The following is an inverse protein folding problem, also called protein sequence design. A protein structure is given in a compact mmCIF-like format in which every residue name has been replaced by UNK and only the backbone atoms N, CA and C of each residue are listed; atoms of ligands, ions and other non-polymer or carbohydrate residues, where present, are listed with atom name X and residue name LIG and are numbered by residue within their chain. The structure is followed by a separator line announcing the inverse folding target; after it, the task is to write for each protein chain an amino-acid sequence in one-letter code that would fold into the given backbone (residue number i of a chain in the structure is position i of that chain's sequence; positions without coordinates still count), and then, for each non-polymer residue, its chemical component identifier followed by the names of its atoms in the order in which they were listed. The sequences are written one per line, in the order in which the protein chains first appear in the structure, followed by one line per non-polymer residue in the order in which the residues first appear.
data_IF_406387003789
#
_entry.id   IF_406387003789
#
_cell.length_a   1.000
_cell.length_b   1.000
_cell.length_c   1.000
_cell.angle_alpha   90.00
_cell.angle_beta   90.00
_cell.angle_gamma   90.00
#
_symmetry.space_group_name_H-M   'P 1'
#
loop_
_entity.id
_entity.type
_entity.pdbx_description
1 polymer ?
#
# COMPACT_ATOMS: atom_id res chain seq x y z
N UNK A 1 -23.38 6.97 -0.20
CA UNK A 1 -23.33 7.87 0.82
C UNK A 1 -21.78 7.86 1.05
N UNK A 2 -21.49 9.19 0.80
CA UNK A 2 -20.06 10.19 0.72
C UNK A 2 -19.83 10.10 2.32
N UNK A 3 -18.72 9.81 2.58
CA UNK A 3 -17.89 9.62 3.81
C UNK A 3 -17.63 10.51 4.14
N UNK A 4 -17.44 11.01 5.09
CA UNK A 4 -17.35 12.70 6.12
C UNK A 4 -16.08 12.67 5.56
N UNK A 5 -15.29 13.57 5.42
CA UNK A 5 -14.52 14.13 5.65
C UNK A 5 -13.28 13.90 7.10
N UNK A 6 -14.00 14.20 8.08
CA UNK A 6 -14.34 14.05 9.56
C UNK A 6 -13.67 12.18 9.93
N UNK A 7 -14.74 11.53 8.82
CA UNK A 7 -14.11 10.09 9.18
C UNK A 7 -12.86 9.77 8.70
N UNK A 8 -12.52 10.26 7.42
CA UNK A 8 -11.28 9.97 6.73
C UNK A 8 -9.92 10.44 7.70
N UNK A 9 -10.13 11.63 8.05
CA UNK A 9 -8.80 12.42 8.94
C UNK A 9 -8.95 11.31 10.50
N UNK A 10 -9.90 10.93 10.84
CA UNK A 10 -9.94 10.20 12.08
C UNK A 10 -9.57 8.69 11.78
N UNK A 11 -10.32 7.67 11.25
CA UNK A 11 -9.66 7.04 10.57
C UNK A 11 -8.09 6.39 9.52
N UNK A 12 -7.88 7.71 9.14
CA UNK A 12 -5.74 7.90 9.33
C UNK A 12 -5.35 8.27 10.34
N UNK A 13 -5.93 8.51 11.17
CA UNK A 13 -5.25 9.40 12.53
C UNK A 13 -5.24 8.07 13.31
N UNK A 14 -6.00 7.31 13.43
CA UNK A 14 -5.93 6.08 14.22
C UNK A 14 -5.37 5.09 13.58
N UNK A 15 -5.43 4.40 12.03
CA UNK A 15 -4.45 3.47 11.66
C UNK A 15 -2.94 3.79 11.60
N UNK A 16 -2.51 5.35 11.72
CA UNK A 16 -1.29 5.27 11.79
C UNK A 16 -0.74 5.10 13.35
N UNK A 17 -1.76 5.69 14.24
CA UNK A 17 -1.07 5.66 15.56
C UNK A 17 -1.15 3.98 16.28
N UNK A 18 -2.33 3.12 15.75
CA UNK A 18 -2.06 2.01 16.25
C UNK A 18 -0.42 1.11 15.11
N UNK A 19 -0.17 1.41 14.00
CA UNK A 19 0.70 0.55 13.91
C UNK A 19 1.88 1.38 14.15
N UNK A 20 2.35 2.65 14.45
CA UNK A 20 2.91 3.10 15.05
C UNK A 20 3.50 2.62 16.39
N UNK A 21 2.45 2.29 17.37
CA UNK A 21 2.71 1.71 18.75
C UNK A 21 3.00 0.00 18.40
N UNK A 22 2.46 -0.36 17.79
CA UNK A 22 2.48 -2.23 17.07
C UNK A 22 4.28 -2.08 16.50
N UNK A 23 5.07 -0.99 16.07
CA UNK A 23 6.20 -1.04 15.32
C UNK A 23 7.01 -0.84 16.76
N UNK A 24 6.95 0.11 17.33
CA UNK A 24 7.61 0.68 18.61
C UNK A 24 7.54 -0.77 19.54
N UNK A 25 6.37 -1.22 19.69
CA UNK A 25 6.63 -2.43 20.50
C UNK A 25 7.10 -3.50 20.43
N UNK A 26 7.14 -3.91 19.14
CA UNK A 26 7.87 -5.24 18.67
C UNK A 26 9.46 -4.49 18.62
N UNK A 27 9.86 -3.03 17.99
CA UNK A 27 11.22 -3.09 18.74
C UNK A 27 11.91 -3.24 19.76
N UNK A 28 10.79 -2.38 20.45
CA UNK A 28 10.94 -2.53 22.30
C UNK A 28 10.76 -4.36 22.67
N UNK A 29 10.82 -5.02 22.27
CA UNK A 29 10.66 -6.11 22.70
C UNK A 29 11.78 -7.11 22.56
N UNK A 30 12.15 -6.76 20.91
CA UNK A 30 13.49 -7.27 20.59
C UNK A 30 14.39 -6.25 21.16
N UNK A 31 14.90 -5.81 21.33
CA UNK A 31 15.93 -4.48 22.17
C UNK A 31 16.42 -4.80 23.42
N UNK A 32 15.27 -5.67 23.75
CA UNK A 32 15.68 -6.20 25.69
C UNK A 32 15.59 -4.88 25.82
N UNK A 33 14.81 -3.69 25.39
CA UNK A 33 14.63 -2.35 26.78
C UNK A 33 13.67 -2.13 26.97
N UNK A 34 13.03 -2.91 28.47
CA UNK A 34 11.66 -2.44 29.11
C UNK A 34 11.73 -0.92 29.51
N UNK A 35 11.34 -0.67 28.66
CA UNK A 35 10.69 0.98 28.73
C UNK A 35 8.91 0.71 28.49
N UNK A 36 8.31 0.48 29.60
CA UNK A 36 7.19 0.22 29.96
C UNK A 36 5.81 0.96 29.15
N UNK A 37 6.44 2.81 29.12
CA UNK A 37 5.72 3.52 28.01
C UNK A 37 6.12 3.97 26.97
N UNK A 38 7.04 3.45 26.29
CA UNK A 38 7.33 3.66 24.61
C UNK A 38 6.45 3.58 23.53
N UNK A 39 5.45 2.62 24.24
CA UNK A 39 4.51 2.47 22.87
C UNK A 39 3.38 3.47 22.59
N UNK A 40 3.06 3.99 24.51
CA UNK A 40 2.21 4.59 24.49
C UNK A 40 2.43 6.08 23.68
N UNK A 41 3.85 6.71 24.17
CA UNK A 41 4.20 7.83 23.83
C UNK A 41 4.20 7.69 22.45
N UNK A 42 4.55 6.66 21.61
CA UNK A 42 4.47 6.89 20.39
C UNK A 42 3.37 6.99 19.53
N UNK A 43 2.05 6.37 20.54
CA UNK A 43 0.99 6.33 19.91
C UNK A 43 0.34 7.72 19.74
N UNK A 44 0.64 8.35 20.64
CA UNK A 44 0.34 9.46 21.45
C UNK A 44 0.85 10.67 20.56
N UNK A 45 2.39 10.45 20.41
CA UNK A 45 3.08 11.80 19.39
C UNK A 45 2.30 11.37 17.90
N UNK A 46 2.24 9.96 17.70
CA UNK A 46 1.64 9.28 16.06
C UNK A 46 0.83 9.91 15.97
N UNK A 47 -0.30 10.33 16.93
CA UNK A 47 -1.82 10.59 17.20
C UNK A 47 -1.67 12.20 16.75
N UNK A 48 -0.99 12.71 17.15
CA UNK A 48 -1.20 14.07 17.20
C UNK A 48 -0.53 14.61 15.47
N UNK A 49 0.70 14.01 15.14
CA UNK A 49 1.39 14.07 14.13
C UNK A 49 0.24 13.73 12.75
N UNK A 50 -0.47 12.42 12.75
CA UNK A 50 -0.89 11.77 11.92
C UNK A 50 -2.39 12.71 11.69
N UNK A 51 -3.38 13.23 13.00
CA UNK A 51 -4.35 14.35 13.26
C UNK A 51 -3.57 15.53 12.48
N UNK A 52 -2.68 15.94 12.95
CA UNK A 52 -2.22 17.33 11.95
C UNK A 52 -2.75 17.37 10.53
N UNK A 53 -1.53 15.99 10.11
CA UNK A 53 -1.51 15.94 8.75
C UNK A 53 -2.48 15.64 7.62
N UNK A 54 -3.79 14.73 8.34
CA UNK A 54 -4.79 15.05 7.92
C UNK A 54 -5.89 15.44 7.60
N UNK A 55 -5.69 16.70 8.63
CA UNK A 55 -6.56 17.80 9.04
C UNK A 55 -6.21 18.61 8.01
N UNK A 56 -4.87 18.65 7.70
CA UNK A 56 -4.31 19.95 6.88
C UNK A 56 -4.63 19.55 5.33
N UNK A 57 -4.67 18.27 5.21
CA UNK A 57 -4.67 17.30 3.81
C UNK A 57 -5.70 17.80 3.37
N UNK A 58 -6.82 17.26 4.04
CA UNK A 58 -8.34 17.09 3.66
C UNK A 58 -9.43 18.52 4.00
N UNK A 59 -8.94 19.45 4.59
CA UNK A 59 -9.34 20.83 4.80
C UNK A 59 -8.60 21.76 4.56
N UNK A 60 -7.33 22.01 4.06
CA UNK A 60 -6.47 23.34 3.32
C UNK A 60 -6.35 22.52 1.80
N UNK A 61 -5.09 21.55 1.61
CA UNK A 61 -4.81 21.43 0.63
C UNK A 61 -5.57 20.44 -0.35
N UNK A 62 -6.34 19.51 -0.36
CA UNK A 62 -7.02 19.13 -0.97
C UNK A 62 -7.74 20.09 -1.79
N UNK A 63 -8.71 21.05 -0.99
CA UNK A 63 -9.61 21.90 -1.62
C UNK A 63 -9.07 23.35 -2.51
N UNK A 64 -7.68 23.51 -2.03
CA UNK A 64 -6.77 24.11 -2.93
C UNK A 64 -6.79 24.01 -4.07
N UNK A 65 -6.00 22.67 -4.29
CA UNK A 65 -5.28 21.94 -5.37
C UNK A 65 -6.77 21.86 -6.48
N UNK A 66 -7.79 21.42 -5.64
CA UNK A 66 -8.79 21.24 -6.74
C UNK A 66 -9.24 22.20 -7.53
N UNK A 67 -9.21 23.44 -6.44
CA UNK A 67 -10.09 24.92 -6.89
C UNK A 67 -8.96 25.35 -7.68
N UNK A 68 -7.53 25.06 -7.58
CA UNK A 68 -6.46 26.01 -8.77
C UNK A 68 -6.93 25.05 -10.15
N UNK A 69 -6.75 23.91 -9.49
CA UNK A 69 -7.05 22.96 -11.03
C UNK A 69 -7.95 23.22 -12.04
N UNK A 70 -9.10 23.33 -11.09
CA UNK A 70 -10.29 23.78 -11.78
C UNK A 70 -10.23 24.82 -12.08
N UNK A 71 -9.69 25.75 -11.90
CA UNK A 71 -9.77 27.04 -12.54
C UNK A 71 -8.50 27.20 -13.80
N UNK A 72 -7.95 26.11 -13.65
CA UNK A 72 -6.62 25.95 -14.56
C UNK A 72 -7.44 25.46 -15.75
N UNK A 73 -8.39 24.28 -15.34
CA UNK A 73 -9.18 23.69 -16.99
C UNK A 73 -10.23 24.87 -17.23
N UNK A 74 -10.63 25.58 -16.63
CA UNK A 74 -11.53 26.91 -17.07
C UNK A 74 -10.83 28.06 -17.94
N UNK A 75 -9.91 27.99 -17.66
CA UNK A 75 -8.64 29.21 -18.60
C UNK A 75 -8.19 28.41 -19.91
N UNK A 76 -8.15 27.26 -19.53
CA UNK A 76 -7.48 26.64 -20.67
C UNK A 76 -8.42 26.53 -21.85
N UNK A 77 -9.89 26.73 -21.61
CA UNK A 77 -10.75 26.80 -22.48
C UNK A 77 -11.31 25.67 -23.13
N UNK A 78 -10.80 24.29 -22.03
CA UNK A 78 -11.48 22.74 -22.59
C UNK A 78 -12.72 22.73 -21.56
N UNK A 79 -13.67 23.43 -22.20
CA UNK A 79 -15.21 22.93 -21.74
C UNK A 79 -15.34 22.01 -22.99
N UNK A 80 -14.63 20.66 -23.16
CA UNK A 80 -14.66 19.42 -23.33
C UNK A 80 -16.31 19.38 -22.57
N UNK A 81 -17.61 19.50 -23.04
CA UNK A 81 -18.51 18.86 -22.48
C UNK A 81 -18.51 17.16 -23.09
N UNK A 82 -17.98 16.60 -22.07
CA UNK A 82 -17.85 15.15 -22.11
C UNK A 82 -19.17 14.69 -22.29
N UNK A 83 -19.28 14.23 -23.93
CA UNK A 83 -19.97 13.65 -24.27
C UNK A 83 -20.76 12.47 -23.70
N UNK A 84 -22.03 12.33 -23.03
CA UNK A 84 -22.59 11.72 -21.57
C UNK A 84 -22.50 9.51 -22.57
N UNK A 85 -21.74 9.69 -23.78
CA UNK A 85 -21.39 8.16 -24.36
C UNK A 85 -20.58 7.48 -24.99
N UNK A 86 -19.77 8.53 -24.19
CA UNK A 86 -18.30 7.71 -24.29
C UNK A 86 -18.42 6.55 -23.01
N UNK A 87 -17.65 5.25 -23.78
CA UNK A 87 -17.81 4.27 -22.72
C UNK A 87 -16.71 4.46 -21.81
N UNK A 88 -17.44 3.94 -20.01
CA UNK A 88 -16.62 4.63 -19.24
C UNK A 88 -15.65 3.84 -18.80
N UNK A 89 -14.75 4.02 -20.38
CA UNK A 89 -13.36 2.70 -19.70
C UNK A 89 -12.30 4.13 -20.47
N UNK A 90 -12.56 5.19 -20.39
CA UNK A 90 -11.83 5.93 -20.93
C UNK A 90 -10.32 6.13 -19.75
N UNK A 91 -9.19 5.99 -20.56
CA UNK A 91 -8.01 4.78 -20.03
C UNK A 91 -7.93 6.02 -18.62
N UNK A 92 -8.06 5.67 -17.00
CA UNK A 92 -7.55 5.86 -16.69
C UNK A 92 -5.90 5.68 -16.86
N UNK A 93 -5.07 6.57 -17.27
CA UNK A 93 -3.89 6.85 -17.64
C UNK A 93 -3.20 6.17 -16.26
N UNK A 94 -2.13 4.55 -16.62
CA UNK A 94 -1.49 4.22 -15.51
C UNK A 94 -0.67 5.55 -14.55
N UNK A 95 0.01 6.48 -15.59
CA UNK A 95 0.53 7.70 -15.21
C UNK A 95 0.16 8.16 -13.85
N UNK A 96 -1.44 8.54 -14.60
CA UNK A 96 -1.55 9.69 -13.48
C UNK A 96 -2.51 8.96 -12.30
N UNK A 97 -2.56 7.42 -12.08
CA UNK A 97 -2.78 6.48 -10.88
C UNK A 97 -1.90 6.43 -9.97
N UNK A 98 -0.21 6.57 -10.95
CA UNK A 98 1.14 6.55 -10.25
C UNK A 98 0.95 8.09 -9.33
N UNK A 99 0.42 8.88 -9.88
CA UNK A 99 0.98 10.64 -9.66
C UNK A 99 -0.42 10.78 -8.22
N UNK A 100 -1.19 10.03 -8.32
CA UNK A 100 -2.76 10.45 -7.88
C UNK A 100 -2.03 10.91 -6.04
N UNK A 101 -2.64 12.08 -5.58
CA UNK A 101 -2.45 12.35 -4.13
C UNK A 101 -0.49 12.84 -4.19
N UNK A 102 0.08 12.27 -5.17
CA UNK A 102 1.67 13.12 -4.35
C UNK A 102 1.94 14.07 -3.93
N UNK A 103 1.17 15.26 -4.59
CA UNK A 103 1.43 16.56 -4.33
C UNK A 103 0.56 16.84 -3.05
N UNK A 104 -0.21 16.60 -2.67
CA UNK A 104 -1.10 16.54 -1.74
C UNK A 104 -0.41 16.24 -0.64
N UNK A 105 0.12 14.97 -0.79
CA UNK A 105 0.73 14.04 0.48
C UNK A 105 1.74 14.94 0.94
N UNK A 106 2.62 15.50 -0.17
CA UNK A 106 3.66 16.53 -0.19
C UNK A 106 4.17 17.76 0.73
N UNK A 107 3.04 18.75 0.11
CA UNK A 107 2.34 19.67 0.41
C UNK A 107 1.56 19.61 1.87
N UNK A 108 0.72 18.90 2.43
CA UNK A 108 0.87 18.48 3.49
C UNK A 108 1.43 17.96 4.95
N UNK A 109 2.71 16.67 4.30
CA UNK A 109 3.86 16.66 4.96
C UNK A 109 4.40 17.85 5.14
N UNK A 110 4.88 18.76 4.70
CA UNK A 110 5.72 20.19 4.48
C UNK A 110 5.07 20.86 5.55
N UNK A 111 3.88 20.84 5.45
CA UNK A 111 3.29 22.02 6.50
C UNK A 111 3.09 21.69 7.97
N UNK A 112 3.08 20.02 8.44
CA UNK A 112 2.91 19.62 9.38
C UNK A 112 4.30 19.55 9.59
N UNK A 113 5.18 19.04 9.14
CA UNK A 113 6.38 19.09 9.68
C UNK A 113 7.15 20.31 10.04
N UNK A 114 6.20 21.10 9.13
CA UNK A 114 7.04 23.03 9.79
C UNK A 114 6.62 23.18 11.00
N UNK A 115 5.25 22.61 10.97
CA UNK A 115 4.43 23.56 12.05
C UNK A 115 4.63 22.38 13.96
N UNK A 116 4.74 21.40 13.56
CA UNK A 116 5.05 20.80 14.61
C UNK A 116 6.40 21.24 15.25
N UNK A 117 7.47 21.33 14.22
CA UNK A 117 9.31 21.85 14.40
C UNK A 117 9.03 23.08 15.10
N UNK A 118 8.27 24.03 14.57
CA UNK A 118 8.32 25.56 14.80
C UNK A 118 8.07 25.49 16.02
N UNK A 119 6.68 24.44 16.79
CA UNK A 119 6.25 24.60 17.60
C UNK A 119 7.58 23.84 18.78
N UNK A 120 8.40 22.43 18.66
CA UNK A 120 9.02 22.05 19.48
C UNK A 120 10.58 23.31 19.45
N UNK A 121 10.96 23.48 18.40
CA UNK A 121 12.45 23.89 18.16
C UNK A 121 12.50 25.02 17.71
N UNK A 122 11.22 26.15 17.40
CA UNK A 122 11.49 27.43 16.82
C UNK A 122 11.89 27.52 15.15
N UNK A 123 12.06 28.38 15.25
CA UNK A 123 11.74 29.19 13.47
C UNK A 123 13.12 28.29 12.91
N UNK A 124 14.29 28.13 13.20
CA UNK A 124 15.63 28.05 12.86
C UNK A 124 15.71 26.57 12.22
N UNK A 125 14.89 25.77 13.10
CA UNK A 125 14.28 24.20 12.08
C UNK A 125 13.16 24.20 11.40
N UNK A 126 12.48 24.99 10.81
CA UNK A 126 11.17 24.21 10.43
C UNK A 126 11.18 24.22 9.20
N UNK A 127 12.15 24.73 8.15
CA UNK A 127 12.60 24.76 6.53
C UNK A 127 13.19 23.19 6.58
N UNK A 128 14.14 22.62 6.99
CA UNK A 128 14.61 21.46 7.00
C UNK A 128 13.51 20.87 7.17
N UNK A 129 12.69 20.92 8.44
CA UNK A 129 11.84 19.72 8.70
C UNK A 129 10.49 19.72 8.11
N UNK A 130 9.97 20.34 7.20
CA UNK A 130 9.29 20.87 6.29
C UNK A 130 9.64 19.64 5.04
N UNK A 131 10.96 20.32 4.95
CA UNK A 131 11.16 20.00 3.60
C UNK A 131 11.31 17.80 3.87
N UNK A 132 11.96 17.53 4.35
CA UNK A 132 12.09 16.17 5.07
C UNK A 132 10.51 15.79 4.87
N UNK A 133 9.92 15.93 6.01
CA UNK A 133 8.35 15.47 5.89
C UNK A 133 7.55 15.08 4.65
N UNK A 134 7.66 16.29 3.89
CA UNK A 134 7.38 16.32 2.73
C UNK A 134 7.72 15.06 1.41
N UNK A 135 8.71 15.27 1.55
CA UNK A 135 9.79 13.93 0.90
C UNK A 135 9.11 12.83 0.99
N UNK A 136 9.71 12.54 2.60
CA UNK A 136 9.21 11.22 2.45
C UNK A 136 7.68 11.10 2.71
N UNK A 137 6.94 11.69 2.69
CA UNK A 137 5.59 11.63 2.27
C UNK A 137 5.12 11.30 1.05
N UNK A 138 6.05 12.12 0.59
CA UNK A 138 5.49 11.80 -1.40
C UNK A 138 5.98 10.34 -1.15
N UNK A 139 7.04 10.00 -1.16
CA UNK A 139 7.75 8.41 -1.50
C UNK A 139 7.12 7.67 -0.80
N UNK A 140 6.35 7.78 0.60
CA UNK A 140 5.19 7.02 0.91
C UNK A 140 3.77 6.21 0.28
N UNK A 141 3.56 7.68 -0.33
CA UNK A 141 2.59 7.81 -1.17
C UNK A 141 2.76 7.52 -2.42
N UNK A 142 3.92 7.55 -2.96
CA UNK A 142 4.38 6.63 -4.59
C UNK A 142 4.51 4.98 -3.78
N UNK A 143 4.87 4.38 -2.96
CA UNK A 143 5.04 3.61 -2.58
C UNK A 143 3.49 2.71 -2.36
N UNK A 144 2.95 3.40 -1.46
CA UNK A 144 1.17 3.13 -1.91
C UNK A 144 0.69 3.00 -3.37
N UNK A 145 0.50 3.99 -3.85
CA UNK A 145 -0.16 4.49 -5.27
C UNK A 145 0.79 2.48 -6.08
N UNK A 146 2.25 1.99 -6.21
CA UNK A 146 1.96 1.10 -6.78
C UNK A 146 2.42 -0.46 -6.03
N UNK A 147 1.94 -0.35 -4.98
CA UNK A 147 1.36 -1.20 -4.19
C UNK A 147 -0.20 -1.34 -4.72
N UNK A 148 -0.79 -0.59 -4.77
CA UNK A 148 -2.32 -0.38 -5.29
C UNK A 148 -2.41 -1.09 -6.92
N UNK A 149 -1.18 -0.33 -7.23
CA UNK A 149 -1.03 -0.98 -9.05
C UNK A 149 -0.90 -2.61 -9.21
N UNK A 150 0.03 -2.96 -8.22
CA UNK A 150 0.08 -4.19 -8.50
C UNK A 150 -0.86 -5.54 -7.81
N UNK A 151 -1.42 -4.60 -6.78
CA UNK A 151 -3.11 -5.19 -6.60
C UNK A 151 -4.07 -5.23 -7.60
N UNK A 152 -3.98 -4.00 -8.69
CA UNK A 152 -4.90 -4.42 -9.55
C UNK A 152 -4.42 -5.21 -10.59
N UNK A 153 -3.32 -4.97 -10.70
CA UNK A 153 -2.74 -6.25 -12.27
C UNK A 153 -2.70 -7.39 -11.64
N UNK A 154 -2.86 -8.21 -10.02
CA UNK A 154 -2.64 -9.28 -9.46
C UNK A 154 -4.29 -9.57 -9.51
N UNK A 155 -5.09 -8.98 -9.48
CA UNK A 155 -6.64 -9.96 -9.32
C UNK A 155 -7.24 -9.55 -10.28
N UNK A 156 -6.95 -8.52 -11.99
CA UNK A 156 -7.37 -8.55 -12.98
C UNK A 156 -6.32 -9.91 -13.45
N UNK A 157 -5.20 -10.47 -13.22
CA UNK A 157 -4.52 -11.60 -13.72
C UNK A 157 -5.65 -12.93 -13.47
N UNK A 158 -6.32 -12.80 -12.57
CA UNK A 158 -7.16 -13.92 -11.75
C UNK A 158 -8.28 -13.76 -12.37
N UNK A 159 -9.37 -12.85 -12.80
CA UNK A 159 -10.38 -12.43 -13.46
C UNK A 159 -10.16 -12.70 -14.73
N UNK A 160 -9.17 -12.89 -15.33
CA UNK A 160 -8.93 -13.52 -17.01
C UNK A 160 -9.33 -15.12 -17.01
N UNK A 161 -10.86 -15.47 -17.71
CA UNK A 161 -10.64 -16.91 -17.64
C UNK A 161 -9.55 -17.21 -18.32
N UNK A 162 -9.12 -18.62 -18.57
CA UNK A 162 -8.58 -19.02 -20.12
C UNK A 162 -9.04 -19.06 -21.06
N UNK A 163 -8.56 -17.95 -21.44
CA UNK A 163 -8.72 -17.41 -22.84
C UNK A 163 -7.75 -18.38 -23.71
N UNK A 164 -8.04 -19.25 -24.70
CA UNK A 164 -7.61 -20.05 -25.27
C UNK A 164 -6.69 -19.81 -26.64
N UNK A 165 -6.04 -18.22 -26.35
CA UNK A 165 -5.38 -17.66 -27.06
C UNK A 165 -3.85 -18.23 -27.50
N UNK A 166 -3.35 -18.36 -28.76
CA UNK A 166 -2.78 -19.13 -29.34
C UNK A 166 -1.01 -18.48 -28.68
N UNK A 167 -0.36 -19.21 -28.57
CA UNK A 167 1.08 -18.81 -27.79
C UNK A 167 1.82 -17.66 -28.02
N UNK A 168 2.14 -16.70 -27.20
CA UNK A 168 2.93 -15.56 -27.89
C UNK A 168 3.97 -15.98 -28.03
N UNK A 169 5.06 -14.84 -29.07
CA UNK A 169 6.16 -14.90 -29.19
C UNK A 169 6.32 -15.17 -28.70
N UNK A 170 7.91 -15.53 -28.09
CA UNK A 170 9.01 -15.48 -26.98
C UNK A 170 9.49 -14.11 -27.07
N UNK A 171 9.29 -12.95 -26.59
CA UNK A 171 10.55 -12.23 -26.19
C UNK A 171 11.40 -12.59 -25.35
N UNK A 172 12.41 -12.37 -25.08
CA UNK A 172 13.53 -12.82 -24.00
C UNK A 172 13.35 -11.77 -22.68
N UNK A 173 13.63 -12.39 -21.95
CA UNK A 173 13.13 -12.02 -20.30
C UNK A 173 13.89 -10.71 -20.29
N UNK A 174 13.05 -9.48 -20.24
CA UNK A 174 13.94 -8.01 -20.00
C UNK A 174 13.95 -7.98 -17.91
N UNK A 175 15.35 -7.64 -17.87
CA UNK A 175 15.48 -7.80 -16.06
C UNK A 175 15.11 -6.92 -15.74
N UNK A 176 13.44 -6.98 -15.15
CA UNK A 176 12.29 -6.17 -13.96
C UNK A 176 13.52 -5.48 -12.57
N UNK A 177 13.76 -4.15 -12.90
CA UNK A 177 13.75 -3.25 -12.10
C UNK A 177 14.14 -3.28 -10.43
N UNK A 178 12.80 -5.01 -9.95
CA UNK A 178 12.83 -5.45 -9.15
C UNK A 178 13.72 -6.28 -8.73
N UNK A 179 14.48 -6.90 -9.69
CA UNK A 179 15.87 -7.63 -9.02
C UNK A 179 16.88 -7.03 -8.40
N UNK A 180 17.32 -5.67 -9.07
CA UNK A 180 18.16 -4.65 -8.58
C UNK A 180 17.67 -4.05 -7.23
N UNK A 181 16.97 -4.02 -6.47
CA UNK A 181 16.13 -3.97 -5.26
C UNK A 181 16.29 -4.51 -4.49
N UNK A 182 15.66 -5.79 -4.57
CA UNK A 182 15.83 -6.55 -4.04
C UNK A 182 17.29 -7.52 -3.52
N UNK A 183 18.12 -7.68 -4.50
CA UNK A 183 19.61 -7.69 -4.41
C UNK A 183 20.34 -6.46 -3.11
N UNK A 184 19.77 -5.59 -3.04
CA UNK A 184 20.02 -4.56 -2.18
C UNK A 184 19.69 -4.80 -0.62
N UNK A 185 18.71 -5.53 -0.43
CA UNK A 185 18.19 -5.99 1.13
C UNK A 185 18.61 -7.28 1.31
N UNK A 186 20.09 -8.39 0.33
CA UNK A 186 20.07 -9.30 0.95
C UNK A 186 19.01 -10.86 0.24
N UNK A 187 17.93 -10.37 0.06
CA UNK A 187 16.86 -11.07 -0.13
C UNK A 187 16.98 -11.88 -1.61
N UNK A 188 17.62 -13.08 -1.94
CA UNK A 188 17.84 -13.62 -2.68
C UNK A 188 16.16 -14.14 -3.14
N UNK A 189 16.41 -13.66 -4.26
CA UNK A 189 14.94 -14.25 -5.02
C UNK A 189 14.90 -15.44 -5.44
N UNK A 190 14.09 -16.58 -4.69
CA UNK A 190 14.08 -17.58 -5.23
C UNK A 190 13.75 -17.81 -6.68
N UNK A 191 14.70 -18.69 -8.00
CA UNK A 191 14.28 -18.61 -9.07
C UNK A 191 13.11 -18.97 -9.16
N UNK A 192 12.15 -18.79 -10.12
CA UNK A 192 10.57 -19.16 -10.41
C UNK A 192 11.19 -20.72 -10.77
N UNK A 193 12.00 -21.28 -11.37
CA UNK A 193 12.14 -23.01 -10.96
C UNK A 193 12.09 -23.29 -9.82
N UNK A 194 12.92 -23.02 -8.66
CA UNK A 194 12.90 -23.37 -7.14
C UNK A 194 12.01 -23.07 -6.36
N UNK A 195 10.95 -22.12 -7.21
CA UNK A 195 9.60 -21.67 -6.54
C UNK A 195 8.36 -22.92 -6.99
N UNK A 196 8.95 -23.43 -8.21
CA UNK A 196 7.55 -24.46 -8.54
C UNK A 196 8.11 -25.65 -8.19
N UNK A 197 9.50 -25.89 -7.99
CA UNK A 197 9.73 -27.13 -7.38
C UNK A 197 9.75 -27.75 -5.91
N UNK A 198 9.06 -26.51 -4.93
CA UNK A 198 8.74 -26.15 -3.83
C UNK A 198 6.84 -26.74 -3.60
N UNK A 199 6.61 -26.03 -4.52
CA UNK A 199 5.34 -26.23 -4.78
C UNK A 199 4.85 -27.22 -5.25
N UNK A 200 5.90 -28.12 -6.10
CA UNK A 200 5.02 -29.67 -6.45
C UNK A 200 5.75 -30.42 -5.53
N UNK A 201 6.97 -30.44 -4.33
CA UNK A 201 6.75 -31.57 -3.29
C UNK A 201 5.67 -31.14 -2.22
N UNK A 202 5.71 -29.81 -1.94
CA UNK A 202 4.43 -29.70 -1.32
C UNK A 202 3.14 -30.46 -1.88
N UNK A 203 2.72 -30.04 -3.09
CA UNK A 203 1.54 -31.08 -3.69
C UNK A 203 1.46 -32.61 -3.62
N UNK A 204 2.98 -33.31 -3.83
CA UNK A 204 3.20 -34.23 -3.50
C UNK A 204 3.00 -35.32 -1.99
N UNK A 205 3.08 -34.20 -0.88
CA UNK A 205 3.38 -34.23 0.27
C UNK A 205 2.05 -34.17 0.51
N UNK A 206 0.93 -32.98 0.31
CA UNK A 206 -0.47 -33.24 0.66
C UNK A 206 -1.50 -34.60 0.05
N UNK A 207 -0.88 -35.13 -1.16
CA UNK A 207 -1.66 -35.97 -2.26
C UNK A 207 -1.26 -37.09 -1.52
N UNK A 208 0.08 -37.31 -0.89
CA UNK A 208 0.44 -38.69 0.16
C UNK A 208 -0.53 -38.72 1.32
N UNK A 209 -0.75 -37.16 1.80
CA UNK A 209 -1.66 -37.22 3.34
C UNK A 209 -2.55 -37.35 3.28
N UNK A 210 -3.49 -37.38 2.03
CA UNK A 210 -4.81 -37.30 1.69
C UNK A 210 -5.34 -38.81 0.92
N UNK A 211 -4.05 -39.63 0.49
CA UNK A 211 -3.72 -40.90 0.32
C UNK A 211 -4.01 -42.02 1.64
N UNK A 212 -3.27 -41.47 2.75
CA UNK A 212 -3.05 -41.92 4.02
C UNK A 212 -4.31 -41.96 4.63
N UNK A 213 -5.27 -40.71 5.02
CA UNK A 213 -6.48 -40.41 5.47
C UNK A 213 -7.53 -41.32 4.48
N UNK A 214 -7.73 -41.49 3.46
CA UNK A 214 -8.61 -42.30 2.67
C UNK A 214 -8.34 -43.69 3.25
N UNK A 215 -6.88 -44.31 3.86
CA UNK A 215 -6.90 -45.81 3.60
C UNK A 215 -7.58 -45.49 5.47
N UNK A 216 -6.95 -44.87 5.87
CA UNK A 216 -7.51 -44.83 7.64
C UNK A 216 -8.62 -44.81 7.50
N UNK A 217 -9.85 -43.83 6.36
CA UNK A 217 -11.28 -44.05 6.28
C UNK A 217 -12.17 -45.33 6.34
N UNK A 218 -11.48 -45.92 5.31
CA UNK A 218 -11.74 -46.99 4.80
C UNK A 218 -11.51 -48.20 5.41
N UNK A 219 -10.34 -48.12 6.61
CA UNK A 219 -9.93 -49.45 7.72
C UNK A 219 -11.42 -49.07 8.72
N UNK A 220 -11.67 -47.81 9.03
CA UNK A 220 -12.34 -47.51 10.00
C UNK A 220 -14.01 -48.08 9.53
N UNK A 221 -14.29 -47.48 8.74
CA UNK A 221 -15.50 -48.11 7.75
C UNK A 221 -15.76 -49.54 8.05
N UNK A 222 -14.62 -50.27 7.71
CA UNK A 222 -14.74 -52.04 7.83
C UNK A 222 -14.87 -52.27 9.02
N UNK A 223 -13.94 -52.04 10.20
CA UNK A 223 -14.26 -52.54 11.44
C UNK A 223 -15.69 -51.84 12.10
N UNK A 224 -16.31 -50.51 12.01
CA UNK A 224 -17.45 -50.52 11.99
C UNK A 224 -18.58 -51.29 11.66
N UNK A 225 -18.18 -52.02 10.36
CA UNK A 225 -19.18 -52.95 10.01
C UNK A 225 -18.89 -54.12 10.36
N UNK A 226 -18.40 -54.45 11.15
CA UNK A 226 -17.88 -55.87 12.07
C UNK A 226 -18.33 -56.38 13.28
N UNK A 227 -18.21 -55.03 13.53
CA UNK A 227 -19.07 -54.95 15.48
C UNK A 227 -20.58 -54.73 15.55
#
# INVERSE_FOLDING_TARGET
MGESRAWTVATGTVTISVASSCITGLYAAFSGKRRENLAFASAFNSAITAGTFFTLREYVVSPTIGAALDYSRKRKGTVDEVPDDLPAGDHLSWSSLRRHNLLDSGISGAATGGILRSLQTGRRTVAPAALTAGIVCILLQAAYNELGIQRIRYVGKISRPPEISPAPPQDPPQPAFKTQILGMFGLKLLSDEELLGRYRRERDKHMKKIEELEQELEEDGRRSAEN
#
